data_IF_845188627430
#
_entry.id   IF_845188627430
#
_cell.length_a   1.000
_cell.length_b   1.000
_cell.length_c   1.000
_cell.angle_alpha   90.00
_cell.angle_beta   90.00
_cell.angle_gamma   90.00
#
_symmetry.space_group_name_H-M   'P 1'
#
loop_
_entity.id
_entity.type
_entity.pdbx_description
1 polymer ?
#
# COMPACT_ATOMS: atom_id res chain seq x y z
N UNK A 1 -25.90 8.19 -1.94
CA UNK A 1 -25.56 8.58 -3.56
C UNK A 1 -26.17 9.45 -4.23
N UNK A 2 -25.61 10.50 -4.95
CA UNK A 2 -26.61 11.77 -5.71
C UNK A 2 -26.92 10.78 -6.77
N UNK A 3 -27.52 11.57 -7.78
CA UNK A 3 -28.34 11.06 -9.03
C UNK A 3 -26.74 10.95 -10.14
N UNK A 4 -26.11 12.34 -10.36
CA UNK A 4 -24.98 12.28 -11.21
C UNK A 4 -23.72 11.37 -10.74
N UNK A 5 -23.71 10.94 -9.99
CA UNK A 5 -22.61 9.52 -9.58
C UNK A 5 -23.56 8.42 -9.89
N UNK A 6 -24.71 8.39 -10.45
CA UNK A 6 -25.51 6.96 -10.19
C UNK A 6 -25.70 6.58 -11.55
N UNK A 7 -25.86 8.12 -12.44
CA UNK A 7 -25.50 7.98 -13.65
C UNK A 7 -24.53 7.91 -14.44
N UNK A 8 -23.36 8.05 -14.01
CA UNK A 8 -21.86 7.53 -14.13
C UNK A 8 -21.98 5.91 -13.76
N UNK A 9 -22.02 5.44 -12.77
CA UNK A 9 -21.79 4.25 -12.41
C UNK A 9 -22.99 3.19 -13.23
N UNK A 10 -24.43 3.39 -14.53
CA UNK A 10 -25.15 3.28 -14.77
C UNK A 10 -24.76 2.99 -16.11
N UNK A 11 -24.23 4.19 -16.50
CA UNK A 11 -23.47 4.50 -18.09
C UNK A 11 -22.14 3.62 -18.09
N UNK A 12 -21.64 3.25 -16.84
CA UNK A 12 -19.99 2.89 -17.17
C UNK A 12 -20.13 1.57 -17.01
N UNK A 13 -21.20 0.51 -16.56
CA UNK A 13 -21.57 -0.51 -16.33
C UNK A 13 -22.68 -1.45 -17.54
N UNK A 14 -23.17 -0.43 -18.02
CA UNK A 14 -24.08 -0.58 -19.17
C UNK A 14 -25.64 -1.23 -17.82
N UNK A 15 -25.60 -0.96 -16.91
CA UNK A 15 -26.90 -1.50 -15.93
C UNK A 15 -28.04 -0.55 -16.18
N UNK A 16 -29.46 -1.15 -15.61
CA UNK A 16 -30.30 -0.63 -15.87
C UNK A 16 -31.04 0.29 -14.62
N UNK A 17 -30.12 -0.29 -13.32
CA UNK A 17 -31.02 0.06 -12.59
C UNK A 17 -29.64 -0.29 -11.33
N UNK A 18 -29.51 0.29 -10.17
CA UNK A 18 -28.51 -0.36 -9.09
C UNK A 18 -29.02 0.01 -7.80
N UNK A 19 -28.79 -0.56 -6.63
CA UNK A 19 -28.78 -0.51 -5.50
C UNK A 19 -28.02 -0.65 -4.47
N UNK A 20 -27.70 0.67 -3.32
CA UNK A 20 -26.48 0.22 -2.47
C UNK A 20 -26.78 -1.37 -1.66
N UNK A 21 -26.40 -1.86 -1.93
CA UNK A 21 -26.09 -3.16 -0.76
C UNK A 21 -25.11 -3.05 0.81
N UNK A 22 -24.42 -2.27 0.76
CA UNK A 22 -23.87 -1.99 2.00
C UNK A 22 -22.95 -1.47 2.00
N UNK A 23 -22.50 0.14 2.75
CA UNK A 23 -21.64 0.57 3.44
C UNK A 23 -20.50 -0.60 3.79
N UNK A 24 -19.29 -0.29 3.03
CA UNK A 24 -18.27 -1.43 3.55
C UNK A 24 -16.95 -0.54 4.30
N UNK A 25 -16.88 0.71 4.24
CA UNK A 25 -15.92 1.63 5.14
C UNK A 25 -16.74 3.09 4.96
N UNK A 26 -16.75 3.77 6.20
CA UNK A 26 -16.62 4.94 6.57
C UNK A 26 -15.34 5.56 6.39
N UNK A 27 -14.75 6.61 5.74
CA UNK A 27 -13.14 7.09 5.27
C UNK A 27 -13.06 7.80 6.79
N UNK A 28 -11.96 7.91 6.41
CA UNK A 28 -11.92 8.95 8.20
C UNK A 28 -12.03 10.15 7.92
N UNK A 29 -12.08 10.72 9.29
CA UNK A 29 -12.68 12.28 9.43
C UNK A 29 -14.00 12.62 8.46
N UNK A 30 -14.86 11.92 8.00
CA UNK A 30 -16.29 11.82 7.46
C UNK A 30 -15.82 12.63 5.89
N UNK A 31 -14.31 11.85 5.23
CA UNK A 31 -13.96 12.56 3.88
C UNK A 31 -15.05 11.51 2.59
N UNK A 32 -15.87 10.87 3.13
CA UNK A 32 -16.49 10.21 2.12
C UNK A 32 -17.11 9.01 2.66
N UNK A 33 -17.28 7.42 1.81
CA UNK A 33 -17.49 6.43 2.48
C UNK A 33 -16.92 5.49 0.99
N UNK A 34 -16.78 3.94 1.37
CA UNK A 34 -16.70 2.88 0.50
C UNK A 34 -18.39 2.06 0.54
N UNK A 35 -19.07 1.80 -0.91
CA UNK A 35 -20.31 0.95 -0.59
C UNK A 35 -20.09 0.40 -1.67
N UNK A 36 -20.92 -0.93 -1.45
CA UNK A 36 -20.63 -1.96 -2.85
C UNK A 36 -22.62 -1.89 -3.46
N UNK A 37 -22.57 -1.53 -4.12
CA UNK A 37 -23.64 -2.16 -5.67
C UNK A 37 -23.99 -3.09 -6.23
N UNK A 38 -25.59 -3.35 -6.25
CA UNK A 38 -25.92 -4.20 -6.71
C UNK A 38 -26.06 -3.74 -8.50
N UNK A 39 -25.93 -4.18 -9.32
CA UNK A 39 -26.53 -4.20 -10.42
C UNK A 39 -27.91 -5.03 -11.13
N UNK A 40 -28.02 -4.11 -11.74
CA UNK A 40 -29.27 -4.99 -12.57
C UNK A 40 -29.43 -4.41 -13.94
N UNK A 41 -29.72 -5.56 -15.07
CA UNK A 41 -29.62 -5.62 -16.27
C UNK A 41 -28.17 -4.98 -16.88
N UNK A 42 -27.34 -5.35 -16.21
CA UNK A 42 -25.61 -5.95 -16.70
C UNK A 42 -25.14 -7.43 -16.10
N UNK A 43 -24.26 -7.19 -16.97
CA UNK A 43 -23.17 -8.76 -17.00
C UNK A 43 -22.22 -8.91 -15.58
N UNK A 44 -22.09 -7.64 -15.08
CA UNK A 44 -21.62 -7.12 -13.51
C UNK A 44 -22.25 -7.64 -12.87
N UNK A 45 -22.74 -8.44 -11.66
CA UNK A 45 -23.53 -8.52 -10.58
C UNK A 45 -23.64 -7.43 -9.26
N UNK A 46 -22.36 -6.57 -9.33
CA UNK A 46 -21.67 -5.77 -8.20
C UNK A 46 -20.94 -5.21 -8.64
N UNK A 47 -20.08 -3.92 -7.77
CA UNK A 47 -19.20 -3.08 -8.37
C UNK A 47 -19.31 -2.44 -7.06
N UNK A 48 -17.60 -1.58 -6.54
CA UNK A 48 -17.72 -1.31 -5.41
C UNK A 48 -17.35 0.53 -5.50
N UNK A 49 -18.16 1.10 -5.27
CA UNK A 49 -18.17 2.89 -5.56
C UNK A 49 -17.08 3.26 -4.20
N UNK A 50 -16.31 4.11 -4.40
CA UNK A 50 -15.57 4.99 -3.36
C UNK A 50 -15.61 6.37 -3.98
N UNK A 51 -16.57 6.89 -2.82
CA UNK A 51 -16.87 8.69 -2.90
C UNK A 51 -15.71 9.34 -1.90
N UNK A 52 -15.12 10.03 -1.92
CA UNK A 52 -13.70 11.33 -1.54
C UNK A 52 -15.10 12.53 -1.53
N UNK A 53 -15.08 13.01 -0.24
CA UNK A 53 -15.49 14.70 -0.51
C UNK A 53 -14.80 15.41 0.60
N UNK A 54 -13.68 16.03 0.08
CA UNK A 54 -12.97 17.12 0.93
C UNK A 54 -13.42 18.25 1.42
N UNK A 55 -13.67 18.46 2.95
CA UNK A 55 -14.09 19.24 3.49
C UNK A 55 -13.62 20.64 3.21
N UNK A 56 -14.53 21.32 2.84
CA UNK A 56 -14.25 23.21 2.83
C UNK A 56 -13.40 23.64 3.88
N UNK A 57 -13.08 23.38 5.01
CA UNK A 57 -13.24 24.02 6.28
C UNK A 57 -12.01 22.75 7.35
N UNK A 58 -11.32 23.10 8.00
CA UNK A 58 -9.91 22.61 8.42
C UNK A 58 -10.24 22.14 9.74
N UNK A 59 -11.77 21.67 10.21
CA UNK A 59 -11.79 20.99 11.62
C UNK A 59 -11.63 19.70 11.60
N UNK A 60 -10.71 18.88 12.23
CA UNK A 60 -10.97 17.84 12.81
C UNK A 60 -11.26 17.37 14.00
N UNK A 61 -12.31 16.24 14.11
CA UNK A 61 -13.09 15.76 15.37
C UNK A 61 -12.50 15.49 16.65
N UNK A 62 -11.04 15.63 16.27
CA UNK A 62 -9.84 14.58 17.53
C UNK A 62 -8.81 15.31 17.55
N UNK A 63 -8.88 16.92 17.51
CA UNK A 63 -8.04 17.90 17.63
C UNK A 63 -6.44 17.63 17.37
N UNK A 64 -6.26 16.64 16.00
CA UNK A 64 -4.93 16.43 15.27
C UNK A 64 -5.10 17.42 14.39
N UNK A 65 -4.78 18.88 14.37
CA UNK A 65 -4.95 19.67 13.91
C UNK A 65 -3.53 20.21 13.32
N UNK A 66 -2.54 19.44 12.45
CA UNK A 66 -1.88 19.44 11.84
C UNK A 66 -1.91 20.10 10.11
N UNK A 67 -1.98 21.05 9.83
CA UNK A 67 -2.34 21.01 8.59
C UNK A 67 -1.79 20.34 7.38
N UNK A 68 -0.64 19.55 8.14
CA UNK A 68 0.22 18.53 7.40
C UNK A 68 -0.53 17.21 7.61
N UNK A 69 -1.39 17.10 8.21
CA UNK A 69 -2.25 15.89 8.60
C UNK A 69 -3.43 15.37 7.21
N UNK A 70 -3.65 17.01 7.24
CA UNK A 70 -4.76 17.25 6.44
C UNK A 70 -4.63 17.22 5.15
N UNK A 71 -2.95 17.67 4.50
CA UNK A 71 -2.30 17.93 3.37
C UNK A 71 -2.26 16.67 2.74
N UNK A 72 -1.41 15.46 3.85
CA UNK A 72 -1.19 14.60 3.18
C UNK A 72 -2.28 13.89 2.86
N UNK A 73 -3.65 13.70 3.53
CA UNK A 73 -4.81 13.06 3.13
C UNK A 73 -5.32 13.08 2.16
N UNK A 74 -5.37 14.70 1.79
CA UNK A 74 -5.59 15.59 0.47
C UNK A 74 -5.09 14.27 -0.77
N UNK A 75 -3.72 14.64 -0.98
CA UNK A 75 -2.49 14.31 -1.00
C UNK A 75 -2.68 13.26 -1.94
N UNK A 76 -3.12 12.03 -0.51
CA UNK A 76 -3.30 10.56 -0.65
C UNK A 76 -4.14 9.96 -2.13
N UNK A 77 -5.29 11.24 -1.65
CA UNK A 77 -6.95 10.62 -2.59
C UNK A 77 -6.47 10.96 -4.35
N UNK A 78 -5.39 12.77 -4.16
CA UNK A 78 -5.19 12.81 -5.56
C UNK A 78 -4.13 11.32 -6.25
N UNK A 79 -3.13 11.17 -5.02
CA UNK A 79 -2.06 9.91 -5.21
C UNK A 79 -2.97 8.69 -6.10
N UNK A 80 -4.24 7.81 -5.39
CA UNK A 80 -4.82 7.13 -5.74
C UNK A 80 -5.34 6.95 -7.46
N UNK A 81 -6.13 8.57 -7.13
CA UNK A 81 -6.62 8.91 -8.63
C UNK A 81 -5.59 8.82 -9.83
N UNK A 82 -4.45 9.09 -9.56
CA UNK A 82 -3.53 9.36 -10.80
C UNK A 82 -2.86 7.91 -10.71
N UNK A 83 -2.78 6.86 -9.65
CA UNK A 83 -2.65 5.37 -9.38
C UNK A 83 -3.74 4.96 -10.38
N UNK A 84 -4.86 5.21 -10.56
CA UNK A 84 -5.75 4.63 -11.45
C UNK A 84 -5.80 5.20 -12.73
N UNK A 85 -5.73 6.43 -13.13
CA UNK A 85 -5.82 6.78 -14.62
C UNK A 85 -4.62 6.40 -15.23
N UNK A 86 -2.93 6.10 -14.64
CA UNK A 86 -1.73 6.14 -15.19
C UNK A 86 -1.23 5.12 -15.50
N UNK A 87 -1.22 4.47 -13.95
CA UNK A 87 -0.57 2.85 -13.60
C UNK A 87 -1.33 1.55 -13.38
N UNK A 88 -2.54 1.48 -13.02
CA UNK A 88 -3.49 0.71 -13.01
C UNK A 88 -3.46 -0.34 -14.03
N UNK A 89 -3.15 -0.11 -15.43
CA UNK A 89 -3.43 -1.02 -16.66
C UNK A 89 -2.09 -1.62 -16.54
N UNK A 90 -1.11 -1.06 -15.92
CA UNK A 90 0.37 -1.81 -16.22
C UNK A 90 0.10 -3.29 -15.32
N UNK A 91 -0.63 -3.30 -14.26
CA UNK A 91 -0.70 -4.67 -13.06
C UNK A 91 -1.75 -5.58 -13.86
N UNK A 92 -1.39 -6.93 -14.21
CA UNK A 92 -1.79 -7.85 -14.61
C UNK A 92 -2.43 -9.11 -13.80
N UNK A 93 -2.41 -10.45 -13.99
CA UNK A 93 -3.19 -11.14 -12.96
C UNK A 93 -1.91 -11.75 -12.35
N UNK A 94 -0.81 -11.59 -12.24
CA UNK A 94 0.49 -11.39 -11.70
C UNK A 94 0.59 -10.56 -10.33
N UNK A 95 -0.06 -9.66 -10.56
CA UNK A 95 -0.09 -8.65 -9.63
C UNK A 95 -1.55 -8.01 -9.56
N UNK A 96 -2.39 -9.12 -9.41
CA UNK A 96 -3.73 -8.03 -9.62
C UNK A 96 -4.37 -7.41 -8.53
N UNK A 97 -5.13 -6.04 -9.25
CA UNK A 97 -5.63 -5.18 -8.47
C UNK A 97 -7.31 -5.23 -9.06
N UNK A 98 -8.00 -4.20 -8.03
CA UNK A 98 -9.61 -4.18 -8.74
C UNK A 98 -9.33 -3.49 -10.11
N UNK A 99 -10.18 -3.47 -11.53
CA UNK A 99 -10.43 -2.38 -12.67
C UNK A 99 -10.96 -1.18 -12.14
N UNK A 100 -10.70 -0.33 -12.47
CA UNK A 100 -11.43 0.82 -12.76
C UNK A 100 -12.30 1.11 -13.47
N UNK A 101 -13.86 0.73 -13.22
CA UNK A 101 -14.51 1.14 -14.37
C UNK A 101 -14.93 2.23 -14.82
N UNK A 102 -14.66 3.30 -13.93
CA UNK A 102 -15.17 4.86 -13.46
C UNK A 102 -14.39 5.43 -12.94
N UNK A 103 -13.83 6.81 -13.31
CA UNK A 103 -13.42 7.90 -12.65
C UNK A 103 -13.94 9.00 -12.95
N UNK A 104 -14.18 10.24 -11.72
CA UNK A 104 -14.59 11.10 -12.02
C UNK A 104 -13.51 12.17 -10.42
N UNK A 105 -12.95 13.13 -10.93
CA UNK A 105 -12.48 14.23 -9.72
C UNK A 105 -12.80 15.64 -10.54
N UNK A 106 -13.71 15.84 -9.36
CA UNK A 106 -13.94 17.18 -9.84
C UNK A 106 -14.54 18.38 -8.36
N UNK A 107 -14.04 19.41 -8.63
CA UNK A 107 -14.08 19.93 -7.33
C UNK A 107 -14.16 19.76 -6.45
N UNK A 108 -13.03 19.27 -5.59
CA UNK A 108 -12.90 18.25 -4.40
C UNK A 108 -13.69 17.39 -3.89
N UNK A 109 -14.15 17.01 -5.19
CA UNK A 109 -14.72 15.52 -4.92
C UNK A 109 -14.08 14.03 -6.25
N UNK A 110 -13.92 13.15 -5.21
CA UNK A 110 -13.33 11.78 -6.40
C UNK A 110 -14.39 10.98 -6.13
N UNK A 111 -14.70 10.22 -7.16
CA UNK A 111 -15.79 8.94 -7.36
C UNK A 111 -15.21 8.35 -8.16
N UNK A 112 -15.06 7.11 -7.60
CA UNK A 112 -14.81 5.57 -8.14
C UNK A 112 -15.09 4.55 -8.20
N UNK A 113 -15.56 3.71 -9.45
CA UNK A 113 -16.23 3.05 -9.73
C UNK A 113 -15.24 1.99 -9.94
N UNK A 114 -15.09 0.87 -9.15
CA UNK A 114 -14.14 -0.15 -9.11
C UNK A 114 -15.20 -1.67 -9.22
N UNK A 115 -13.91 -2.19 -9.88
CA UNK A 115 -14.56 -3.52 -9.88
C UNK A 115 -14.55 -4.46 -8.08
N UNK A 116 -15.97 -5.22 -7.80
CA UNK A 116 -16.62 -5.92 -6.69
C UNK A 116 -15.56 -7.15 -6.81
N UNK A 117 -14.22 -6.84 -5.79
CA UNK A 117 -13.23 -7.95 -5.94
C UNK A 117 -13.80 -9.64 -5.58
N UNK A 118 -14.79 -9.23 -4.51
CA UNK A 118 -15.44 -10.13 -3.44
C UNK A 118 -16.62 -11.34 -4.46
N UNK A 119 -17.33 -10.32 -5.41
CA UNK A 119 -17.70 -11.09 -7.09
C UNK A 119 -16.60 -11.46 -7.88
N UNK A 120 -15.91 -11.17 -7.92
CA UNK A 120 -14.32 -11.78 -8.76
C UNK A 120 -13.53 -13.39 -8.30
N UNK A 121 -13.92 -13.38 -6.93
CA UNK A 121 -13.23 -14.55 -6.49
C UNK A 121 -12.43 -14.14 -5.52
N UNK A 122 -12.23 -12.92 -4.93
CA UNK A 122 -10.87 -12.17 -3.88
C UNK A 122 -12.03 -12.20 -3.02
N UNK A 123 -12.56 -12.84 -2.05
CA UNK A 123 -13.58 -12.54 -1.05
C UNK A 123 -13.28 -12.57 0.40
N UNK A 124 -12.24 -13.42 0.54
CA UNK A 124 -11.64 -13.42 1.14
C UNK A 124 -10.64 -12.57 2.35
N UNK A 125 -11.17 -12.20 3.40
CA UNK A 125 -10.30 -11.09 4.38
C UNK A 125 -9.38 -12.03 5.43
N UNK A 126 -7.95 -12.03 5.62
CA UNK A 126 -7.47 -12.49 6.53
C UNK A 126 -7.00 -11.99 7.73
N UNK A 127 -7.04 -12.41 8.80
CA UNK A 127 -6.62 -12.04 9.91
C UNK A 127 -5.27 -12.99 10.50
N UNK A 128 -5.74 -14.03 10.11
CA UNK A 128 -4.12 -14.92 10.66
C UNK A 128 -3.84 -15.66 8.90
N UNK A 129 -2.20 -15.92 8.72
CA UNK A 129 -2.31 -16.07 7.37
C UNK A 129 -1.24 -17.04 7.78
N UNK A 130 -1.06 -18.24 6.90
CA UNK A 130 -0.47 -19.84 6.81
C UNK A 130 0.60 -19.42 5.72
N UNK A 131 2.19 -20.19 5.72
CA UNK A 131 3.19 -20.04 4.71
C UNK A 131 2.23 -19.84 3.37
N UNK A 132 1.23 -20.74 2.81
CA UNK A 132 1.07 -20.26 1.39
C UNK A 132 0.61 -18.97 0.99
N UNK A 133 -0.26 -18.72 1.91
CA UNK A 133 -0.82 -17.13 1.68
C UNK A 133 0.67 -16.37 1.83
N UNK A 134 1.36 -16.31 2.68
CA UNK A 134 2.66 -15.50 2.82
C UNK A 134 3.59 -15.67 1.29
N UNK A 135 3.50 -16.49 0.86
CA UNK A 135 4.21 -16.71 -0.56
C UNK A 135 3.30 -16.51 -1.27
N UNK A 136 2.14 -16.18 -1.67
CA UNK A 136 0.67 -15.61 -2.37
C UNK A 136 1.23 -14.24 -2.49
N UNK A 137 1.23 -13.51 -1.43
CA UNK A 137 1.68 -11.77 -1.59
C UNK A 137 2.92 -11.56 -1.67
N UNK A 138 4.35 -12.57 -1.51
CA UNK A 138 5.39 -12.34 -1.88
C UNK A 138 5.42 -12.16 -3.13
N UNK A 139 4.64 -13.32 -4.01
CA UNK A 139 4.83 -13.08 -5.08
C UNK A 139 4.12 -12.10 -6.01
N UNK A 140 2.77 -11.55 -5.45
CA UNK A 140 2.00 -10.27 -5.91
C UNK A 140 3.02 -9.62 -5.63
N UNK A 141 3.76 -8.69 -4.31
CA UNK A 141 4.92 -8.05 -4.39
C UNK A 141 5.69 -8.13 -5.18
N UNK A 142 6.34 -9.53 -5.30
CA UNK A 142 7.84 -9.52 -6.44
C UNK A 142 7.45 -8.88 -7.57
N UNK A 143 5.96 -9.38 -8.26
CA UNK A 143 5.63 -8.57 -9.69
C UNK A 143 5.26 -7.80 -9.73
N UNK A 144 4.89 -6.91 -8.96
CA UNK A 144 4.23 -5.81 -8.69
C UNK A 144 5.92 -4.72 -9.05
N UNK A 145 6.51 -4.84 -7.62
CA UNK A 145 8.07 -4.47 -8.05
C UNK A 145 8.37 -4.44 -9.37
N UNK A 146 8.42 -5.87 -10.08
CA UNK A 146 9.00 -5.77 -11.02
C UNK A 146 8.21 -5.13 -12.49
N UNK A 147 6.90 -4.99 -12.11
CA UNK A 147 6.27 -4.35 -13.03
C UNK A 147 6.78 -2.43 -13.14
N UNK A 148 7.39 -2.31 -11.97
CA UNK A 148 7.73 -0.82 -12.06
C UNK A 148 8.87 -0.43 -11.90
N UNK A 149 9.55 -1.43 -11.67
CA UNK A 149 11.31 -1.32 -11.53
C UNK A 149 11.91 -0.10 -12.76
N UNK A 150 12.70 0.89 -12.25
CA UNK A 150 12.94 2.21 -12.45
C UNK A 150 12.04 2.95 -13.27
N UNK A 151 10.61 2.91 -12.88
CA UNK A 151 9.95 4.07 -13.25
C UNK A 151 9.83 4.93 -12.32
N UNK A 152 9.40 6.04 -13.04
CA UNK A 152 9.23 7.41 -12.34
C UNK A 152 7.94 7.96 -11.78
N UNK A 153 7.88 7.90 -10.47
CA UNK A 153 6.38 8.02 -9.66
C UNK A 153 5.78 9.34 -10.09
N UNK A 154 5.49 9.64 -11.82
CA UNK A 154 4.63 10.50 -12.01
C UNK A 154 3.28 11.13 -11.71
N UNK A 155 3.27 12.11 -10.66
CA UNK A 155 2.02 12.21 -10.04
C UNK A 155 1.42 11.59 -8.79
N UNK A 156 2.23 10.49 -8.48
CA UNK A 156 2.78 9.35 -7.43
C UNK A 156 2.95 10.26 -6.23
N UNK A 157 3.26 9.46 -4.93
CA UNK A 157 4.43 10.37 -3.97
C UNK A 157 5.37 9.72 -4.63
N UNK A 158 6.67 10.60 -4.35
CA UNK A 158 7.91 10.56 -4.72
C UNK A 158 8.74 9.32 -4.46
N UNK A 159 8.61 9.62 -2.89
CA UNK A 159 8.95 8.39 -1.74
C UNK A 159 7.41 8.32 -1.53
N UNK A 160 7.17 6.72 -1.92
CA UNK A 160 6.20 6.09 -1.30
C UNK A 160 6.44 5.66 0.45
N UNK A 161 5.39 5.24 0.94
CA UNK A 161 4.68 4.82 1.83
C UNK A 161 4.00 6.18 3.41
N UNK A 162 2.76 5.22 4.11
CA UNK A 162 2.30 6.46 4.88
C UNK A 162 2.97 6.84 5.82
N UNK A 163 4.23 6.74 5.95
CA UNK A 163 5.19 6.56 7.07
C UNK A 163 6.28 7.28 6.58
N UNK A 164 6.42 7.79 5.57
CA UNK A 164 7.59 8.61 4.76
C UNK A 164 8.07 9.84 5.87
N UNK A 165 8.95 9.72 6.03
CA UNK A 165 10.10 10.99 7.04
C UNK A 165 9.49 12.24 7.08
N UNK A 166 9.26 13.33 5.45
CA UNK A 166 9.13 14.26 5.26
C UNK A 166 7.03 14.70 5.56
N UNK A 167 6.59 13.14 5.41
CA UNK A 167 5.79 13.63 6.05
C UNK A 167 5.25 13.35 7.28
N UNK A 168 5.72 13.03 8.46
CA UNK A 168 6.05 12.49 9.30
C UNK A 168 7.06 13.43 10.79
N UNK A 169 6.54 15.13 10.10
CA UNK A 169 7.16 15.51 11.16
C UNK A 169 7.21 15.24 12.58
N UNK A 170 5.96 15.30 13.10
CA UNK A 170 5.64 15.44 14.54
C UNK A 170 5.66 14.43 15.37
N UNK A 171 5.65 13.42 14.56
CA UNK A 171 5.88 11.74 14.93
C UNK A 171 7.53 11.42 15.39
N UNK A 172 8.70 12.25 13.97
CA UNK A 172 10.02 12.30 14.71
C UNK A 172 9.86 13.68 15.40
N UNK A 173 9.42 14.25 15.86
CA UNK A 173 9.63 15.39 16.75
C UNK A 173 9.59 14.84 18.32
N UNK A 174 8.07 13.89 18.65
CA UNK A 174 7.65 13.64 19.78
C UNK A 174 8.57 11.77 20.32
N UNK A 175 9.42 11.49 19.55
CA UNK A 175 9.86 10.43 19.55
C UNK A 175 11.06 10.75 20.68
N UNK A 176 11.07 9.75 21.81
CA UNK A 176 11.86 9.87 22.90
C UNK A 176 13.39 9.00 22.30
N UNK A 177 13.05 8.31 21.22
CA UNK A 177 14.56 7.69 21.18
C UNK A 177 15.60 8.15 20.31
N UNK A 178 16.49 9.06 21.24
CA UNK A 178 17.49 10.09 20.36
C UNK A 178 18.58 9.63 19.33
N UNK A 179 19.08 8.42 19.29
CA UNK A 179 19.67 7.93 18.29
C UNK A 179 18.93 7.42 17.11
N UNK A 180 17.87 7.37 17.43
CA UNK A 180 17.08 6.98 16.43
C UNK A 180 17.04 7.98 15.63
N UNK A 181 16.24 9.02 16.30
CA UNK A 181 15.74 9.95 15.98
C UNK A 181 17.04 10.40 15.45
N UNK A 182 18.33 10.61 15.67
CA UNK A 182 19.43 11.60 14.90
C UNK A 182 19.42 10.84 13.68
N UNK A 183 19.34 9.28 13.50
CA UNK A 183 20.13 8.58 12.91
C UNK A 183 18.58 8.32 11.27
N UNK A 184 17.63 8.70 11.61
CA UNK A 184 16.31 9.07 10.48
C UNK A 184 16.63 9.43 9.11
N UNK A 185 16.94 10.58 9.75
CA UNK A 185 17.85 11.12 8.36
C UNK A 185 18.72 10.48 7.11
N UNK A 186 19.41 10.19 7.87
CA UNK A 186 21.02 9.02 7.07
C UNK A 186 19.66 7.90 6.68
N UNK A 187 18.48 7.01 7.30
CA UNK A 187 17.44 6.16 7.41
C UNK A 187 16.96 6.52 5.74
N UNK A 188 16.58 7.41 6.15
CA UNK A 188 15.61 7.88 4.80
C UNK A 188 16.60 8.02 3.55
N UNK A 189 17.49 8.90 3.73
CA UNK A 189 18.32 8.89 2.56
C UNK A 189 19.03 7.85 1.60
N UNK A 190 19.70 6.50 2.72
CA UNK A 190 19.94 5.88 2.35
C UNK A 190 18.82 4.36 1.35
N UNK A 191 17.65 4.66 2.21
CA UNK A 191 16.57 3.71 1.32
C UNK A 191 15.99 4.83 0.02
N UNK A 192 16.37 5.84 -0.27
CA UNK A 192 16.04 6.47 -1.30
C UNK A 192 16.64 7.10 -2.19
N UNK A 193 18.22 6.43 -1.77
CA UNK A 193 19.19 7.19 -3.25
C UNK A 193 19.54 5.78 -3.71
N UNK A 194 18.69 4.45 -2.81
CA UNK A 194 19.03 2.86 -3.73
C UNK A 194 19.58 3.06 -5.21
N UNK A 195 20.46 2.33 -5.81
CA UNK A 195 20.17 2.01 -7.09
C UNK A 195 19.36 1.74 -7.31
N UNK A 196 18.85 0.83 -7.35
CA UNK A 196 17.55 0.16 -7.74
C UNK A 196 16.12 0.61 -7.17
N UNK A 197 15.42 1.32 -7.82
CA UNK A 197 14.18 1.75 -7.24
C UNK A 197 12.99 1.37 -7.97
N UNK A 198 12.01 1.38 -7.06
CA UNK A 198 10.75 1.00 -8.41
C UNK A 198 9.00 1.33 -7.68
N UNK A 199 8.10 1.22 -7.52
CA UNK A 199 7.08 1.68 -6.92
C UNK A 199 7.11 0.77 -5.53
N UNK A 200 6.58 1.16 -4.17
CA UNK A 200 6.08 0.44 -3.76
C UNK A 200 4.71 0.69 -3.18
N UNK A 201 3.67 0.09 -3.28
CA UNK A 201 2.35 0.05 -2.94
C UNK A 201 2.33 1.23 -1.71
N UNK A 202 3.47 1.32 -0.78
CA UNK A 202 3.31 2.23 0.74
C UNK A 202 2.61 1.95 1.54
N UNK A 203 1.38 0.93 1.48
CA UNK A 203 0.75 0.46 2.76
C UNK A 203 0.04 -1.06 2.40
N UNK A 204 0.84 -1.93 1.97
CA UNK A 204 1.26 -3.43 1.95
C UNK A 204 0.99 -4.49 2.89
N UNK A 205 -0.33 -3.95 3.77
CA UNK A 205 -0.62 -4.99 5.25
C UNK A 205 -1.34 -5.88 4.72
N UNK A 206 -1.26 -7.08 5.96
CA UNK A 206 -2.08 -7.79 4.97
C UNK A 206 -3.66 -7.86 4.99
N UNK A 207 -4.59 -6.60 5.63
CA UNK A 207 -5.35 -6.12 5.48
C UNK A 207 -6.14 -5.60 4.33
N UNK A 208 -5.04 -5.48 3.42
CA UNK A 208 -5.41 -5.03 2.36
C UNK A 208 -5.09 -5.37 1.35
N UNK A 209 -5.00 -6.69 1.64
CA UNK A 209 -5.15 -8.07 0.52
C UNK A 209 -6.19 -8.83 0.66
N UNK A 210 -6.45 -9.41 -0.58
CA UNK A 210 -8.02 -9.77 -0.84
C UNK A 210 -7.68 -11.42 -1.62
N UNK A 211 -8.16 -12.30 -0.62
CA UNK A 211 -7.54 -13.99 -1.39
C UNK A 211 -8.44 -14.65 -2.19
N UNK A 212 -8.61 -15.72 -2.88
CA UNK A 212 -9.17 -16.41 -2.89
C UNK A 212 -9.75 -17.30 -1.91
N UNK A 213 -10.90 -18.14 -2.07
CA UNK A 213 -11.26 -19.28 -1.15
C UNK A 213 -10.06 -20.14 -1.32
N UNK A 214 -9.23 -20.57 -1.99
CA UNK A 214 -8.50 -21.52 -1.86
C UNK A 214 -7.09 -20.76 -1.20
N UNK A 215 -6.85 -19.62 -1.27
CA UNK A 215 -5.31 -18.75 -0.46
C UNK A 215 -4.21 -18.42 -1.61
N UNK A 216 -4.57 -19.05 -2.96
CA UNK A 216 -3.58 -19.48 -3.78
C UNK A 216 -3.72 -18.09 -4.79
N UNK A 217 -4.37 -17.19 -4.32
CA UNK A 217 -4.91 -15.83 -5.68
C UNK A 217 -4.93 -14.81 -4.66
N UNK A 218 -4.59 -13.33 -5.14
CA UNK A 218 -4.85 -12.28 -4.03
C UNK A 218 -4.61 -11.36 -5.13
N UNK A 219 -5.37 -10.39 -4.90
CA UNK A 219 -5.42 -9.00 -5.17
C UNK A 219 -5.07 -7.71 -4.01
N UNK A 220 -4.70 -6.78 -4.55
CA UNK A 220 -4.56 -5.71 -3.73
C UNK A 220 -5.40 -4.70 -3.67
N UNK A 221 -5.18 -4.10 -2.69
CA UNK A 221 -6.25 -2.32 -2.53
C UNK A 221 -5.66 -1.64 -1.75
N UNK A 222 -5.65 -0.20 -2.04
CA UNK A 222 -5.67 0.80 -1.22
C UNK A 222 -4.55 1.62 -1.52
N UNK A 223 -4.49 2.61 -3.17
CA UNK A 223 -3.13 2.44 -3.61
C UNK A 223 -2.94 4.17 -3.00
N UNK A 224 -3.81 4.61 -2.07
CA UNK A 224 -3.47 6.36 -1.55
C UNK A 224 -1.94 6.31 -1.09
N UNK A 225 -0.96 5.66 -0.93
CA UNK A 225 0.37 5.49 -0.39
C UNK A 225 1.34 5.05 -1.46
N UNK A 226 0.78 4.98 -2.94
CA UNK A 226 2.07 4.37 -3.73
C UNK A 226 2.80 5.35 -4.53
N UNK A 227 3.99 4.94 -4.65
CA UNK A 227 4.70 5.95 -4.68
C UNK A 227 6.78 5.27 -5.03
N UNK A 228 7.47 6.22 -5.07
CA UNK A 228 8.63 5.83 -5.23
C UNK A 228 9.59 4.96 -4.15
N UNK A 229 10.25 3.91 -4.43
CA UNK A 229 11.04 3.68 -3.05
C UNK A 229 11.78 2.17 -3.16
N UNK A 230 12.21 1.56 -2.14
CA UNK A 230 13.28 0.33 -2.53
C UNK A 230 11.59 -0.49 -2.05
N UNK A 231 11.81 -2.21 -2.88
CA UNK A 231 10.78 -3.24 -2.63
C UNK A 231 10.41 -3.81 -1.05
N UNK A 232 12.19 -3.46 -0.64
CA UNK A 232 12.08 -3.93 1.11
C UNK A 232 11.17 -3.29 1.86
N UNK A 233 10.64 -1.73 1.40
CA UNK A 233 9.82 -1.29 2.53
C UNK A 233 8.42 -1.80 2.47
N UNK A 234 7.77 -2.56 1.25
CA UNK A 234 7.05 -3.31 1.18
C UNK A 234 6.85 -4.90 1.82
N UNK A 235 7.95 -5.00 1.67
CA UNK A 235 8.26 -6.60 2.18
C UNK A 235 8.18 -6.90 3.68
N UNK A 236 8.92 -5.36 4.16
CA UNK A 236 8.81 -5.29 5.18
C UNK A 236 8.01 -5.05 6.48
N UNK A 237 6.93 -4.05 5.98
CA UNK A 237 5.92 -3.63 6.27
C UNK A 237 4.94 -4.67 6.06
N UNK A 238 4.99 -5.62 4.71
CA UNK A 238 3.71 -6.80 5.04
C UNK A 238 4.18 -7.97 5.92
N UNK A 239 5.35 -8.04 6.10
CA UNK A 239 5.73 -9.52 7.26
C UNK A 239 5.77 -9.16 8.27
N UNK A 240 5.74 -7.35 8.88
CA UNK A 240 5.47 -6.81 10.35
C UNK A 240 3.69 -6.83 10.47
N UNK A 241 2.90 -7.15 9.48
CA UNK A 241 1.73 -6.57 9.22
C UNK A 241 0.71 -8.05 9.85
N UNK A 242 1.42 -9.32 9.59
CA UNK A 242 1.13 -10.64 9.92
C UNK A 242 2.03 -11.50 10.69
N UNK A 243 3.21 -11.47 10.96
CA UNK A 243 3.92 -12.21 11.57
C UNK A 243 4.18 -11.57 13.13
N UNK A 244 4.14 -12.48 14.18
CA UNK A 244 4.69 -11.95 15.26
C UNK A 244 6.49 -11.93 15.69
N UNK A 245 7.17 -11.60 16.25
CA UNK A 245 8.51 -11.47 16.51
C UNK A 245 9.36 -12.81 16.35
N UNK A 246 8.92 -14.48 16.83
CA UNK A 246 9.04 -15.21 16.91
C UNK A 246 9.41 -15.91 15.48
N UNK A 247 7.99 -15.62 14.32
CA UNK A 247 8.16 -16.28 13.21
C UNK A 247 9.07 -15.20 12.62
N UNK A 248 9.05 -14.00 12.65
CA UNK A 248 9.91 -13.22 11.84
C UNK A 248 11.61 -13.90 11.84
N UNK A 249 11.78 -13.58 13.22
CA UNK A 249 13.06 -14.50 13.45
C UNK A 249 13.61 -15.49 12.83
N UNK A 250 12.49 -16.23 12.60
CA UNK A 250 13.06 -18.23 12.20
C UNK A 250 12.42 -17.99 10.52
N UNK A 251 12.00 -17.14 9.73
CA UNK A 251 11.45 -17.22 8.73
C UNK A 251 12.03 -16.04 7.94
N UNK A 252 12.88 -15.39 8.19
CA UNK A 252 13.20 -14.38 7.39
C UNK A 252 14.12 -14.29 6.29
N UNK A 253 15.19 -15.22 6.42
CA UNK A 253 15.65 -15.99 5.82
C UNK A 253 14.78 -16.68 4.28
N UNK A 254 14.04 -17.64 4.50
CA UNK A 254 12.82 -18.43 4.16
C UNK A 254 12.08 -16.74 3.05
N UNK A 255 11.25 -16.08 3.73
CA UNK A 255 10.59 -14.84 2.81
C UNK A 255 11.79 -14.54 1.93
N UNK A 256 12.73 -13.65 2.62
CA UNK A 256 13.82 -13.18 1.31
C UNK A 256 14.27 -14.17 0.20
N UNK A 257 14.33 -14.77 0.70
CA UNK A 257 14.84 -16.12 -0.19
C UNK A 257 13.77 -16.43 -1.29
N UNK A 258 12.62 -16.43 -0.96
CA UNK A 258 11.11 -16.93 -1.79
C UNK A 258 10.98 -16.37 -2.42
N UNK A 259 10.90 -14.24 -2.01
CA UNK A 259 10.61 -13.07 -2.95
C UNK A 259 11.70 -13.11 -3.75
N UNK A 260 12.84 -13.30 -3.64
CA UNK A 260 14.20 -12.99 -4.64
C UNK A 260 14.03 -13.55 -5.56
N UNK A 261 13.45 -15.44 -5.20
CA UNK A 261 13.33 -16.32 -6.28
C UNK A 261 12.41 -15.65 -7.34
N UNK A 262 10.79 -14.95 -6.71
CA UNK A 262 10.13 -14.92 -7.47
C UNK A 262 10.15 -13.45 -8.36
N UNK A 263 10.82 -12.53 -7.84
CA UNK A 263 11.12 -11.33 -8.59
C UNK A 263 11.81 -11.70 -9.39
N UNK A 264 13.35 -12.55 -9.53
CA UNK A 264 14.35 -13.00 -10.87
C UNK A 264 13.00 -13.23 -11.90
N UNK A 265 12.17 -14.15 -11.39
CA UNK A 265 10.91 -14.33 -12.19
C UNK A 265 10.44 -13.71 -12.80
N UNK A 266 9.75 -12.76 -12.17
CA UNK A 266 9.40 -11.24 -12.67
C UNK A 266 9.91 -10.80 -13.36
N UNK A 267 11.58 -10.49 -13.32
CA UNK A 267 12.06 -9.47 -13.87
C UNK A 267 12.33 -10.18 -15.63
N UNK A 268 12.97 -11.91 -15.53
CA UNK A 268 12.94 -12.26 -16.53
C UNK A 268 12.26 -12.15 -17.12
N UNK A 269 10.67 -12.25 -16.72
CA UNK A 269 9.36 -12.49 -17.85
C UNK A 269 9.40 -11.21 -18.82
N UNK A 270 9.59 -9.97 -17.89
CA UNK A 270 9.73 -8.69 -18.66
C UNK A 270 10.86 -7.92 -19.59
N UNK A 271 12.06 -8.80 -19.63
CA UNK A 271 12.67 -8.62 -20.99
C UNK A 271 13.51 -7.48 -20.11
N UNK A 272 13.47 -7.12 -18.77
CA UNK A 272 14.52 -6.10 -18.02
C UNK A 272 16.26 -6.06 -17.95
N UNK A 273 16.60 -5.07 -18.74
CA UNK A 273 18.20 -5.12 -18.81
C UNK A 273 18.78 -4.69 -17.30
N UNK A 274 18.16 -5.74 -16.45
CA UNK A 274 18.65 -5.15 -14.67
C UNK A 274 19.44 -6.55 -14.53
N UNK A 275 20.80 -6.12 -13.83
CA UNK A 275 21.26 -6.95 -13.13
C UNK A 275 21.12 -7.19 -11.92
N UNK A 276 20.19 -8.33 -11.83
CA UNK A 276 19.58 -9.09 -10.64
C UNK A 276 20.39 -9.43 -9.66
N UNK A 277 21.48 -9.72 -9.70
CA UNK A 277 22.39 -10.03 -8.39
C UNK A 277 22.52 -9.04 -7.83
N UNK A 278 23.05 -7.85 -8.65
CA UNK A 278 23.16 -6.21 -8.01
C UNK A 278 21.91 -5.90 -7.02
N UNK A 279 20.97 -6.42 -7.59
CA UNK A 279 19.60 -5.89 -7.69
C UNK A 279 19.43 -6.84 -6.18
N UNK A 280 19.47 -7.88 -6.08
CA UNK A 280 18.92 -8.71 -5.28
C UNK A 280 20.12 -8.01 -3.59
N UNK A 281 21.14 -8.48 -4.27
CA UNK A 281 22.50 -7.75 -3.21
C UNK A 281 22.04 -6.53 -2.50
N UNK A 282 22.01 -5.58 -2.74
CA UNK A 282 21.68 -4.00 -2.70
C UNK A 282 20.14 -4.38 -1.62
N UNK A 283 19.34 -5.04 -1.87
CA UNK A 283 17.92 -4.73 -1.69
C UNK A 283 18.18 -5.55 0.00
N UNK A 284 18.78 -6.35 -0.38
CA UNK A 284 19.02 -7.91 1.11
C UNK A 284 19.86 -6.71 2.10
N UNK A 285 20.80 -5.93 1.68
CA UNK A 285 21.18 -5.16 2.51
C UNK A 285 20.34 -3.67 3.16
N UNK A 286 19.51 -3.60 2.51
CA UNK A 286 18.22 -2.69 2.75
C UNK A 286 16.88 -2.71 3.66
N UNK A 287 17.37 -4.08 3.94
CA UNK A 287 15.95 -4.98 4.02
C UNK A 287 16.00 -4.29 5.85
N UNK A 288 17.22 -4.57 6.65
CA UNK A 288 16.92 -3.80 7.63
C UNK A 288 16.87 -2.91 8.02
N UNK A 289 17.13 -1.63 7.31
CA UNK A 289 17.23 -0.16 6.62
C UNK A 289 15.25 0.26 7.09
N UNK A 290 14.32 -0.61 5.72
CA UNK A 290 13.20 -0.76 5.55
C UNK A 290 12.60 -0.79 6.97
N UNK A 291 12.90 -1.96 7.76
CA UNK A 291 12.35 -1.96 8.94
C UNK A 291 12.25 -1.22 9.96
N UNK A 292 14.15 -1.07 9.90
CA UNK A 292 14.47 0.64 10.67
C UNK A 292 13.14 2.14 10.35
N UNK A 293 13.22 2.09 9.54
CA UNK A 293 11.96 3.61 8.70
C UNK A 293 10.88 3.04 9.42
N UNK A 294 10.30 1.54 9.32
CA UNK A 294 9.29 1.86 9.79
C UNK A 294 9.17 1.51 11.73
N UNK A 295 9.56 1.17 12.10
CA UNK A 295 10.27 1.15 13.89
C UNK A 295 10.29 2.45 14.00
N UNK A 296 10.49 3.20 13.44
CA UNK A 296 11.16 4.80 13.45
C UNK A 296 9.79 5.63 13.52
N UNK A 297 9.24 5.52 12.72
CA UNK A 297 7.51 5.91 12.31
C UNK A 297 6.76 5.43 13.62
N UNK A 298 6.71 4.16 13.99
CA UNK A 298 5.96 3.82 15.18
C UNK A 298 6.37 4.27 16.85
N UNK A 299 8.04 4.48 16.58
CA UNK A 299 8.52 5.17 17.63
C UNK A 299 8.04 6.14 18.61
N UNK A 300 7.30 7.31 17.44
CA UNK A 300 7.25 8.39 17.52
C UNK A 300 5.33 8.38 17.02
N UNK A 301 4.29 7.62 16.68
CA UNK A 301 3.41 7.35 16.68
C UNK A 301 2.28 6.59 17.75
N UNK A 302 3.08 5.51 17.57
CA UNK A 302 2.38 4.95 19.15
C UNK A 302 3.26 3.79 19.65
N UNK A 303 4.32 4.58 20.54
CA UNK A 303 5.24 4.15 21.28
C UNK A 303 4.91 2.49 21.89
N UNK A 304 3.91 2.16 22.02
CA UNK A 304 3.54 0.68 22.79
C UNK A 304 2.64 -0.01 21.62
N UNK A 305 2.85 0.40 20.16
CA UNK A 305 2.13 -0.75 19.27
C UNK A 305 3.04 -2.34 19.17
N UNK A 306 2.47 -3.38 18.97
CA UNK A 306 2.68 -4.42 19.41
C UNK A 306 3.78 -4.88 18.03
N UNK A 307 3.76 -4.08 17.54
CA UNK A 307 5.14 -4.52 16.09
C UNK A 307 6.23 -4.02 17.08
N UNK A 308 6.32 -2.89 18.02
CA UNK A 308 7.41 -2.86 18.16
C UNK A 308 7.72 -3.85 19.79
N UNK A 309 8.85 -4.78 18.95
CA UNK A 309 9.43 -6.04 19.68
C UNK A 309 10.75 -6.55 19.53
N UNK A 310 11.34 -7.51 20.09
CA UNK A 310 12.56 -7.76 20.00
C UNK A 310 13.44 -7.86 19.12
N UNK A 311 12.58 -8.11 17.77
CA UNK A 311 12.82 -8.18 16.31
C UNK A 311 13.16 -7.43 15.75
N UNK A 312 12.37 -6.11 15.65
CA UNK A 312 12.76 -4.87 15.13
C UNK A 312 13.52 -3.91 15.49
N UNK A 313 13.41 -4.22 17.49
CA UNK A 313 14.32 -3.61 18.04
C UNK A 313 15.93 -3.55 17.45
N UNK A 314 15.74 -5.23 17.68
CA UNK A 314 17.41 -6.12 17.03
C UNK A 314 17.66 -4.96 15.63
N UNK A 315 16.39 -5.49 14.82
CA UNK A 315 17.49 -4.76 13.40
C UNK A 315 17.58 -3.02 13.39
N UNK A 316 17.02 -2.40 14.07
CA UNK A 316 17.02 -1.17 14.28
C UNK A 316 18.18 -0.45 14.79
N UNK A 317 18.38 -1.48 16.12
CA UNK A 317 19.84 -1.25 16.72
C UNK A 317 21.18 -1.80 16.09
N UNK A 318 20.96 -2.56 15.02
CA UNK A 318 21.96 -3.16 14.31
C UNK A 318 22.41 -1.92 13.29
N UNK A 319 21.36 -1.65 12.76
CA UNK A 319 21.54 0.02 11.99
C UNK A 319 22.37 1.15 12.25
N UNK A 320 21.61 1.48 14.01
CA UNK A 320 22.16 2.97 14.24
C UNK A 320 23.12 2.49 14.93
N UNK A 321 23.93 1.30 15.15
CA UNK A 321 25.20 1.14 15.75
C UNK A 321 25.93 1.12 14.61
N UNK A 322 25.76 0.39 13.26
CA UNK A 322 26.72 0.91 12.56
C UNK A 322 26.91 1.71 11.26
N UNK A 323 26.38 2.91 11.71
CA UNK A 323 26.27 4.41 11.32
C UNK A 323 27.52 5.09 11.97
#
# INVERSE_FOLDING_TARGET
MNQHFKDITLKATGATDLNIREEIQSLWSGYGSIVRIDLKGSKTLSVVAKHVRMPNQKKHPRGWNTDYSHLRKVKSYDVETAWYKNYASKCDETCRIPECIALEAKNNEVFMVLEDLDASGFDQRLSSISWQEIETCLKWLANFHATFLNKKPDNLWEIGTYWHLDTRPDELKIMDDTKLKAAAPIIDNKLNTAQYLTFVHGDAKLANFCFSEDGKKVAAVDFQYVGGGCGMKDVAYFIGSCLYEEDCEKLEKQVLDFYFTELKKAINNRESPINFNELEHEWRELYPWAWTDFHRFLKGWSPDHWKINSYSERLSRQVVEGL
#
